data_IF_879283906575
#
_entry.id   IF_879283906575
#
_cell.length_a   1.000
_cell.length_b   1.000
_cell.length_c   1.000
_cell.angle_alpha   90.00
_cell.angle_beta   90.00
_cell.angle_gamma   90.00
#
_symmetry.space_group_name_H-M   'P 1'
#
loop_
_entity.id
_entity.type
_entity.pdbx_description
1 polymer ?
#
# COMPACT_ATOMS: atom_id res chain seq x y z
N UNK A 1 4.17 53.92 3.03
CA UNK A 1 3.99 52.39 3.66
C UNK A 1 4.86 52.52 4.57
N UNK A 2 4.44 51.77 5.62
CA UNK A 2 4.91 52.34 6.97
C UNK A 2 5.89 51.00 6.95
N UNK A 3 7.15 51.19 7.46
CA UNK A 3 7.81 50.37 7.80
C UNK A 3 7.24 49.00 7.90
N UNK A 4 6.59 49.05 9.25
CA UNK A 4 6.35 47.52 10.10
C UNK A 4 4.92 47.51 8.75
N UNK A 5 4.73 47.62 7.73
CA UNK A 5 3.66 47.05 6.80
C UNK A 5 4.57 46.10 6.03
N UNK A 6 5.92 47.08 5.34
CA UNK A 6 6.80 46.53 4.69
C UNK A 6 7.23 44.80 5.38
N UNK A 7 7.62 44.98 6.84
CA UNK A 7 8.22 43.58 7.27
C UNK A 7 6.57 42.59 7.44
N UNK A 8 6.02 42.71 7.85
CA UNK A 8 4.72 41.60 7.98
C UNK A 8 4.12 41.37 6.08
N UNK A 9 4.54 42.19 5.36
CA UNK A 9 4.52 41.31 4.36
C UNK A 9 5.66 40.44 3.44
N UNK A 10 6.70 41.33 4.26
CA UNK A 10 7.48 39.91 4.15
C UNK A 10 8.04 38.73 4.53
N UNK A 11 7.24 38.84 5.76
CA UNK A 11 7.29 37.01 6.46
C UNK A 11 5.88 36.54 5.77
N UNK A 12 5.32 36.98 5.47
CA UNK A 12 3.94 36.23 4.91
C UNK A 12 4.54 35.44 3.02
N UNK A 13 5.32 36.43 2.75
CA UNK A 13 5.85 36.07 0.96
C UNK A 13 7.19 34.68 1.35
N UNK A 14 7.76 34.87 2.65
CA UNK A 14 8.51 34.01 2.98
C UNK A 14 8.15 32.57 3.30
N UNK A 15 6.45 32.79 4.10
CA UNK A 15 6.15 31.92 4.71
C UNK A 15 5.30 30.99 3.68
N UNK A 16 4.34 31.53 2.58
CA UNK A 16 4.36 31.13 1.41
C UNK A 16 5.15 30.35 -0.08
N UNK A 17 6.52 30.93 0.36
CA UNK A 17 7.15 29.88 -0.28
C UNK A 17 8.01 28.97 0.39
N UNK A 18 7.82 28.86 1.38
CA UNK A 18 8.33 27.47 2.25
C UNK A 18 8.05 25.62 0.73
N UNK A 19 6.95 25.73 0.55
CA UNK A 19 6.88 24.67 0.23
C UNK A 19 6.68 24.63 -1.43
N UNK A 20 7.66 24.33 -2.38
CA UNK A 20 8.30 24.66 -3.54
C UNK A 20 7.11 23.61 -4.32
N UNK A 21 6.33 24.26 -5.53
CA UNK A 21 5.40 23.78 -6.26
C UNK A 21 5.12 22.36 -6.72
N UNK A 22 6.92 21.50 -6.93
CA UNK A 22 7.45 20.59 -7.48
C UNK A 22 6.58 19.27 -6.55
N UNK A 23 6.60 19.77 -5.12
CA UNK A 23 6.46 18.76 -4.25
C UNK A 23 4.80 18.46 -4.30
N UNK A 24 4.08 19.11 -5.00
CA UNK A 24 2.69 18.78 -4.77
C UNK A 24 1.94 18.91 -3.84
N UNK A 25 0.42 19.18 -3.43
CA UNK A 25 -0.02 19.28 -2.58
C UNK A 25 -0.60 18.23 -1.20
N UNK A 26 0.34 16.96 -1.93
CA UNK A 26 0.03 15.40 -1.27
C UNK A 26 1.25 15.46 -0.09
N UNK A 27 0.45 14.80 1.26
CA UNK A 27 1.70 14.25 1.31
C UNK A 27 3.05 13.68 1.17
N UNK A 28 4.20 13.71 1.21
CA UNK A 28 5.53 13.52 0.55
C UNK A 28 5.50 11.86 1.32
N UNK A 29 5.72 10.77 0.89
CA UNK A 29 5.55 9.43 1.51
C UNK A 29 4.56 8.25 1.16
N UNK A 30 3.50 8.48 0.35
CA UNK A 30 3.32 7.44 0.01
C UNK A 30 2.26 7.66 -1.51
N UNK A 31 2.08 6.83 -1.90
CA UNK A 31 1.35 7.07 -3.04
C UNK A 31 -0.49 7.04 -2.65
N UNK A 32 -1.17 7.37 -3.65
CA UNK A 32 -2.60 7.28 -3.23
C UNK A 32 -2.91 5.91 -3.60
N UNK A 33 -2.81 4.67 -2.68
CA UNK A 33 -3.75 3.73 -2.91
C UNK A 33 -5.08 3.83 -3.37
N UNK A 34 -5.48 3.40 -4.42
CA UNK A 34 -6.94 2.99 -4.77
C UNK A 34 -6.89 2.34 -3.77
N UNK A 35 -8.31 2.02 -2.98
CA UNK A 35 -8.92 1.13 -1.93
C UNK A 35 -10.29 0.89 -2.70
N UNK A 36 -10.11 -0.07 -4.01
CA UNK A 36 -11.51 -0.50 -3.88
C UNK A 36 -11.73 -1.73 -3.09
N UNK A 37 -11.85 -0.92 -1.70
CA UNK A 37 -11.56 -2.03 -0.36
C UNK A 37 -13.18 -3.62 -0.43
N UNK A 38 -14.08 -2.98 -1.97
CA UNK A 38 -15.22 -4.13 -2.26
C UNK A 38 -14.85 -4.95 -3.36
N UNK A 39 -13.60 -4.66 -4.03
CA UNK A 39 -13.83 -4.79 -5.48
C UNK A 39 -12.80 -6.61 -5.69
N UNK A 40 -11.87 -6.58 -4.39
CA UNK A 40 -11.09 -7.56 -4.16
C UNK A 40 -11.78 -8.95 -3.62
N UNK A 41 -13.16 -8.96 -3.21
CA UNK A 41 -13.50 -10.41 -2.50
C UNK A 41 -14.76 -10.96 -3.44
N UNK A 42 -14.71 -11.84 -3.74
CA UNK A 42 -15.51 -12.40 -4.14
C UNK A 42 -16.43 -13.46 -3.49
N UNK A 43 -17.97 -13.64 -3.01
CA UNK A 43 -18.17 -14.36 -1.88
C UNK A 43 -17.27 -14.61 -0.82
N UNK A 44 -17.00 -13.96 -0.20
CA UNK A 44 -15.73 -14.26 1.04
C UNK A 44 -14.50 -14.79 0.61
N UNK A 45 -14.51 -15.10 -0.96
CA UNK A 45 -12.78 -15.39 -0.93
C UNK A 45 -12.10 -13.90 -1.41
N UNK A 46 -10.49 -14.10 -1.11
CA UNK A 46 -9.97 -12.91 -1.41
C UNK A 46 -9.56 -13.20 -2.70
N UNK A 47 -9.61 -12.07 -3.80
CA UNK A 47 -9.06 -12.31 -5.06
C UNK A 47 -7.31 -10.94 -5.02
N UNK A 48 -7.17 -11.69 -5.76
CA UNK A 48 -5.55 -10.69 -6.40
C UNK A 48 -5.96 -8.75 -6.67
N UNK A 49 -5.11 -8.24 -5.82
CA UNK A 49 -5.71 -7.15 -5.88
C UNK A 49 -5.10 -6.26 -7.73
N UNK A 50 -4.50 -7.08 -8.29
CA UNK A 50 -4.02 -6.59 -9.68
C UNK A 50 -5.26 -7.58 -10.67
N UNK A 51 -6.39 -8.40 -9.97
CA UNK A 51 -7.36 -8.92 -10.81
C UNK A 51 -8.81 -7.93 -10.92
N UNK A 52 -8.88 -6.72 -9.90
CA UNK A 52 -9.58 -5.75 -9.44
C UNK A 52 -10.99 -6.16 -9.38
N UNK A 53 -11.15 -7.40 -8.67
CA UNK A 53 -12.12 -8.36 -9.00
C UNK A 53 -12.69 -9.20 -9.95
N UNK A 54 -12.25 -9.36 -11.07
CA UNK A 54 -12.04 -9.75 -12.14
C UNK A 54 -11.92 -11.69 -12.11
N UNK A 55 -13.26 -12.13 -11.81
CA UNK A 55 -13.01 -13.76 -11.39
C UNK A 55 -12.70 -14.60 -12.38
N UNK A 56 -13.50 -13.70 -13.62
CA UNK A 56 -13.29 -14.63 -14.73
C UNK A 56 -11.18 -14.36 -15.04
N UNK A 57 -10.86 -13.72 -15.34
CA UNK A 57 -9.66 -13.41 -15.39
C UNK A 57 -8.85 -14.56 -14.59
N UNK A 58 -9.08 -14.65 -13.27
CA UNK A 58 -8.64 -15.40 -12.73
C UNK A 58 -8.83 -16.93 -12.56
N UNK A 59 -10.01 -17.57 -13.20
CA UNK A 59 -10.33 -18.87 -13.73
C UNK A 59 -9.58 -18.94 -14.86
N UNK A 60 -9.26 -18.12 -15.97
CA UNK A 60 -8.33 -18.24 -17.44
C UNK A 60 -6.72 -18.50 -16.71
N UNK A 61 -6.88 -17.45 -15.60
CA UNK A 61 -5.03 -17.65 -15.16
C UNK A 61 -4.77 -19.48 -15.12
N UNK A 62 -5.63 -19.82 -13.86
CA UNK A 62 -5.94 -21.01 -13.53
C UNK A 62 -5.57 -22.20 -14.21
N UNK A 63 -6.27 -22.35 -15.55
CA UNK A 63 -6.53 -22.64 -16.86
C UNK A 63 -5.22 -23.14 -17.65
N UNK A 64 -4.28 -21.92 -17.45
CA UNK A 64 -2.79 -22.00 -17.84
C UNK A 64 -2.12 -23.07 -17.18
N UNK A 65 -0.96 -23.72 -18.16
CA UNK A 65 0.35 -24.20 -16.89
C UNK A 65 1.00 -23.42 -16.23
N UNK A 66 1.74 -23.91 -15.14
CA UNK A 66 2.32 -22.81 -14.25
C UNK A 66 2.94 -22.34 -14.66
N UNK A 67 4.12 -22.43 -15.58
CA UNK A 67 5.07 -21.96 -16.29
C UNK A 67 4.79 -20.42 -17.18
N UNK A 68 3.39 -20.86 -17.37
CA UNK A 68 2.57 -19.61 -18.39
C UNK A 68 1.71 -18.56 -17.03
N UNK A 69 1.43 -18.69 -16.00
CA UNK A 69 0.91 -18.13 -15.22
C UNK A 69 1.96 -16.71 -15.20
N UNK A 70 1.26 -15.27 -14.58
CA UNK A 70 1.83 -14.56 -14.27
C UNK A 70 2.52 -14.54 -13.24
N UNK A 71 3.25 -14.24 -12.64
CA UNK A 71 4.21 -13.57 -11.81
C UNK A 71 3.34 -13.56 -10.29
N UNK A 72 2.78 -12.11 -10.67
CA UNK A 72 1.49 -11.91 -9.67
C UNK A 72 0.80 -12.80 -9.21
N UNK A 73 0.38 -13.43 -10.01
CA UNK A 73 -0.74 -14.57 -9.54
C UNK A 73 -0.21 -15.50 -8.89
N UNK A 74 1.49 -16.35 -8.88
CA UNK A 74 1.96 -17.11 -8.52
C UNK A 74 1.92 -16.47 -7.23
N UNK A 75 2.65 -15.08 -7.24
CA UNK A 75 3.02 -14.71 -5.62
C UNK A 75 2.00 -14.51 -4.64
N UNK A 76 0.43 -14.20 -5.17
CA UNK A 76 -0.70 -13.81 -4.63
C UNK A 76 -0.74 -15.40 -3.73
N UNK A 77 -0.88 -16.34 -4.71
CA UNK A 77 -1.45 -17.81 -4.39
C UNK A 77 -0.30 -17.94 -2.89
N UNK A 78 1.03 -18.06 -3.40
CA UNK A 78 1.94 -18.19 -2.19
C UNK A 78 1.70 -17.32 -0.79
N UNK A 79 1.27 -16.15 -0.52
CA UNK A 79 0.93 -15.27 0.54
C UNK A 79 -0.71 -15.97 0.87
N UNK A 80 -1.25 -15.77 0.50
CA UNK A 80 -2.69 -16.53 0.64
C UNK A 80 -2.56 -18.30 1.20
N UNK A 81 -1.54 -18.68 0.98
CA UNK A 81 -0.86 -20.24 1.37
C UNK A 81 -0.43 -19.52 2.82
N UNK A 82 0.66 -18.77 3.11
CA UNK A 82 1.05 -18.26 4.06
C UNK A 82 0.04 -17.78 5.15
N UNK A 83 -0.83 -17.13 4.36
CA UNK A 83 -1.84 -16.49 4.55
C UNK A 83 -2.84 -17.35 6.10
N UNK A 84 -3.12 -18.37 5.57
CA UNK A 84 -3.69 -20.12 6.05
C UNK A 84 -2.83 -20.19 7.02
N UNK A 85 -1.69 -20.40 6.60
CA UNK A 85 -0.82 -21.67 7.05
C UNK A 85 0.89 -20.36 7.39
N UNK A 86 0.45 -19.72 8.36
CA UNK A 86 1.48 -18.63 8.88
C UNK A 86 2.55 -19.59 9.41
N UNK A 87 3.87 -19.50 8.50
CA UNK A 87 5.49 -19.48 9.52
C UNK A 87 5.63 -19.27 10.68
N UNK A 88 5.61 -19.90 11.47
CA UNK A 88 6.24 -19.84 13.13
C UNK A 88 7.19 -20.26 13.32
N UNK A 89 7.73 -19.41 14.02
CA UNK A 89 9.11 -19.63 14.39
C UNK A 89 9.69 -19.76 15.99
N UNK A 90 9.88 -20.62 16.41
CA UNK A 90 10.13 -20.72 17.76
C UNK A 90 11.11 -19.33 18.25
N UNK A 91 9.84 -18.84 19.47
CA UNK A 91 10.66 -17.88 19.91
C UNK A 91 11.70 -18.32 20.90
N UNK A 92 12.84 -17.42 20.85
CA UNK A 92 13.64 -18.12 22.22
C UNK A 92 13.50 -17.24 23.54
N UNK A 93 13.52 -18.21 24.39
CA UNK A 93 12.73 -18.42 25.74
C UNK A 93 13.53 -16.94 26.33
N UNK A 94 13.01 -16.18 26.79
CA UNK A 94 13.18 -15.35 27.99
C UNK A 94 13.72 -15.20 28.76
N UNK A 95 14.69 -14.74 29.41
CA UNK A 95 15.29 -14.94 30.65
C UNK A 95 14.50 -14.20 31.64
N UNK A 96 13.30 -13.42 31.52
CA UNK A 96 12.39 -13.04 32.51
C UNK A 96 11.35 -13.62 32.79
N UNK A 97 11.36 -14.29 32.14
CA UNK A 97 9.81 -15.64 31.69
C UNK A 97 9.48 -16.14 33.09
N UNK A 98 10.56 -16.52 34.20
CA UNK A 98 10.55 -17.51 35.27
C UNK A 98 10.43 -16.25 36.57
N UNK A 99 9.72 -15.72 36.84
CA UNK A 99 9.52 -14.63 37.83
C UNK A 99 7.67 -15.47 38.29
#
# INVERSE_FOLDING_TARGET
MKLKNLSILLLCVVVDAQRPFYAGKRPIGYPAVSSPATANEYHGQRLPIEANGDINLIKRIEALPVDQQPFWYLNWRQYEDLRNNPQTYSLRPSIFSQN
#
